data_IF_556374902230
#
_entry.id   IF_556374902230
#
_cell.length_a   1.000
_cell.length_b   1.000
_cell.length_c   1.000
_cell.angle_alpha   90.00
_cell.angle_beta   90.00
_cell.angle_gamma   90.00
#
_symmetry.space_group_name_H-M   'P 1'
#
loop_
_entity.id
_entity.type
_entity.pdbx_description
1 polymer ?
#
# COMPACT_ATOMS: atom_id res chain seq x y z
N UNK A 1 15.00 -59.34 10.16
CA UNK A 1 15.08 -57.94 9.58
C UNK A 1 13.87 -57.93 9.29
N UNK A 2 12.95 -59.16 9.02
CA UNK A 2 11.43 -58.57 8.05
C UNK A 2 10.31 -57.88 9.27
N UNK A 3 10.57 -58.50 10.48
CA UNK A 3 9.48 -57.30 11.31
C UNK A 3 9.47 -56.07 11.93
N UNK A 4 10.87 -55.68 11.70
CA UNK A 4 10.70 -53.82 11.69
C UNK A 4 10.92 -52.93 10.62
N UNK A 5 10.66 -53.81 9.15
CA UNK A 5 10.11 -53.12 8.07
C UNK A 5 8.47 -53.38 8.35
N UNK A 6 7.84 -53.89 8.79
CA UNK A 6 5.95 -54.35 8.97
C UNK A 6 6.10 -53.17 9.68
N UNK A 7 6.71 -53.51 11.01
CA UNK A 7 6.27 -52.04 11.89
C UNK A 7 6.43 -50.48 11.61
N UNK A 8 7.53 -50.12 11.27
CA UNK A 8 7.80 -48.92 10.02
C UNK A 8 6.46 -48.37 9.08
N UNK A 9 6.15 -49.39 8.73
CA UNK A 9 5.70 -49.46 7.33
C UNK A 9 3.76 -48.97 7.91
N UNK A 10 3.63 -49.94 8.60
CA UNK A 10 1.99 -49.67 9.56
C UNK A 10 1.76 -48.06 10.13
N UNK A 11 3.05 -48.25 10.96
CA UNK A 11 3.23 -46.54 11.54
C UNK A 11 2.87 -45.63 10.37
N UNK A 12 3.76 -45.45 9.32
CA UNK A 12 3.88 -44.55 8.47
C UNK A 12 2.45 -44.31 7.72
N UNK A 13 1.55 -45.32 7.23
CA UNK A 13 0.32 -45.99 7.04
C UNK A 13 -0.75 -44.79 7.95
N UNK A 14 -0.65 -45.26 9.15
CA UNK A 14 -1.50 -44.68 10.24
C UNK A 14 -1.35 -43.05 10.22
N UNK A 15 -0.16 -42.50 10.15
CA UNK A 15 0.18 -41.06 10.61
C UNK A 15 -0.16 -40.65 9.31
N UNK A 16 -0.44 -41.23 7.72
CA UNK A 16 -0.73 -40.31 6.87
C UNK A 16 -1.81 -40.56 6.93
N UNK A 17 -2.84 -41.95 7.07
CA UNK A 17 -4.29 -41.38 7.36
C UNK A 17 -4.64 -40.54 8.41
N UNK A 18 -4.18 -40.22 9.38
CA UNK A 18 -4.53 -39.50 10.47
C UNK A 18 -4.09 -38.20 10.45
N UNK A 19 -3.50 -37.38 9.29
CA UNK A 19 -2.90 -36.51 8.56
C UNK A 19 -4.47 -35.86 7.57
N UNK A 20 -4.35 -37.54 6.60
CA UNK A 20 -5.86 -37.00 5.50
C UNK A 20 -7.03 -36.28 6.58
N UNK A 21 -6.88 -37.25 7.99
CA UNK A 21 -8.79 -37.20 8.29
C UNK A 21 -8.39 -36.33 9.35
N UNK A 22 -7.71 -35.49 9.65
CA UNK A 22 -7.49 -34.44 10.39
C UNK A 22 -7.51 -33.18 9.04
N UNK A 23 -6.79 -33.17 7.98
CA UNK A 23 -7.21 -31.96 6.78
C UNK A 23 -8.55 -32.10 6.34
N UNK A 24 -9.30 -33.29 6.49
CA UNK A 24 -10.97 -33.72 5.97
C UNK A 24 -11.82 -33.15 7.44
N UNK A 25 -11.74 -32.98 7.94
CA UNK A 25 -12.04 -32.13 9.36
C UNK A 25 -11.96 -30.99 9.59
N UNK A 26 -10.40 -30.89 9.13
CA UNK A 26 -10.68 -29.01 8.96
C UNK A 26 -10.98 -28.70 7.48
N UNK A 27 -11.67 -29.68 6.58
CA UNK A 27 -12.04 -29.16 5.26
C UNK A 27 -13.54 -28.45 5.70
N UNK A 28 -13.84 -29.70 6.37
CA UNK A 28 -15.45 -30.03 6.51
C UNK A 28 -15.64 -29.05 7.86
N UNK A 29 -15.29 -28.41 8.75
CA UNK A 29 -15.61 -27.89 10.01
C UNK A 29 -15.21 -25.95 9.17
N UNK A 30 -14.27 -25.83 8.31
CA UNK A 30 -14.10 -24.56 7.41
C UNK A 30 -15.13 -24.64 7.06
N UNK A 31 -16.21 -25.26 5.95
CA UNK A 31 -16.93 -25.14 5.48
C UNK A 31 -18.27 -24.82 6.57
N UNK A 32 -18.34 -25.23 7.81
CA UNK A 32 -19.42 -24.92 8.74
C UNK A 32 -19.34 -23.73 9.29
N UNK A 33 -18.30 -22.98 9.57
CA UNK A 33 -17.96 -22.00 10.09
C UNK A 33 -18.18 -20.60 9.35
N UNK A 34 -18.25 -21.05 7.74
CA UNK A 34 -18.40 -20.22 6.94
C UNK A 34 -20.02 -20.07 6.28
N UNK A 35 -20.47 -21.05 7.23
CA UNK A 35 -22.32 -21.28 6.93
C UNK A 35 -23.10 -20.37 7.84
N UNK A 36 -22.20 -19.91 8.88
CA UNK A 36 -22.90 -18.62 9.73
C UNK A 36 -22.97 -17.43 9.38
N UNK A 37 -21.75 -17.24 8.52
CA UNK A 37 -21.64 -16.31 8.31
C UNK A 37 -22.03 -15.49 6.21
N UNK A 38 -22.78 -16.54 6.30
CA UNK A 38 -23.44 -16.67 4.57
C UNK A 38 -24.73 -15.64 4.83
N UNK A 39 -24.98 -14.66 4.25
CA UNK A 39 -26.24 -14.42 4.65
C UNK A 39 -27.80 -14.87 3.99
N UNK A 40 -28.80 -14.93 4.59
CA UNK A 40 -29.70 -15.95 4.30
C UNK A 40 -30.39 -15.76 2.42
N UNK A 41 -30.13 -14.54 1.90
CA UNK A 41 -30.26 -14.27 0.79
C UNK A 41 -29.37 -15.02 -0.14
N UNK A 42 -28.00 -15.80 0.46
CA UNK A 42 -27.13 -16.12 -0.32
C UNK A 42 -26.19 -15.03 -1.08
N UNK A 43 -26.45 -13.70 -0.91
CA UNK A 43 -25.68 -12.78 -1.48
C UNK A 43 -24.53 -12.17 -0.87
N UNK A 44 -23.04 -12.49 -0.88
CA UNK A 44 -22.20 -12.27 -0.28
C UNK A 44 -21.90 -10.45 0.54
N UNK A 45 -21.62 -10.47 1.96
CA UNK A 45 -21.86 -9.60 2.53
C UNK A 45 -20.83 -7.88 2.04
N UNK A 46 -19.74 -8.57 1.47
CA UNK A 46 -19.08 -7.48 0.54
C UNK A 46 -19.99 -7.10 -0.69
N UNK A 47 -20.87 -7.49 -1.27
CA UNK A 47 -21.82 -6.95 -2.49
C UNK A 47 -22.50 -5.71 -1.69
N UNK A 48 -23.20 -5.58 -0.44
CA UNK A 48 -23.58 -4.12 -0.21
C UNK A 48 -22.47 -3.46 0.35
N UNK A 49 -21.55 -3.84 0.84
CA UNK A 49 -20.57 -3.15 1.32
C UNK A 49 -19.95 -2.06 0.18
N UNK A 50 -19.60 -2.87 -0.83
CA UNK A 50 -19.21 -2.14 -1.95
C UNK A 50 -19.82 -1.33 -2.61
N UNK A 51 -21.16 -1.51 -3.11
CA UNK A 51 -22.17 -0.70 -3.49
C UNK A 51 -22.47 0.33 -2.70
N UNK A 52 -22.20 0.38 -1.27
CA UNK A 52 -22.19 1.37 -0.22
C UNK A 52 -21.36 2.24 -0.48
N UNK A 53 -19.82 2.11 -0.39
CA UNK A 53 -19.03 2.54 -0.57
C UNK A 53 -18.62 3.48 -2.14
N UNK A 54 -18.95 2.69 -2.99
CA UNK A 54 -18.96 2.91 -4.69
C UNK A 54 -19.98 4.55 -4.45
N UNK A 55 -21.60 4.37 -3.58
CA UNK A 55 -22.34 5.14 -3.57
C UNK A 55 -21.96 6.81 -3.56
N UNK A 56 -21.19 6.10 -2.00
CA UNK A 56 -20.66 7.38 -1.11
C UNK A 56 -19.30 7.77 -2.18
N UNK A 57 -18.35 7.75 -2.12
CA UNK A 57 -17.34 7.95 -2.51
C UNK A 57 -16.39 7.59 -3.69
N UNK A 58 -17.11 6.57 -4.60
CA UNK A 58 -16.69 6.31 -5.75
C UNK A 58 -17.50 7.02 -7.04
N UNK A 59 -18.72 7.33 -6.74
CA UNK A 59 -19.77 8.27 -8.08
C UNK A 59 -19.10 9.25 -8.54
N UNK A 60 -18.14 9.41 -8.83
CA UNK A 60 -17.33 10.14 -9.68
C UNK A 60 -16.24 9.89 -10.77
N UNK A 61 -16.00 8.74 -10.24
CA UNK A 61 -15.14 7.73 -10.63
C UNK A 61 -15.37 6.74 -11.40
N UNK A 62 -14.44 6.18 -12.53
CA UNK A 62 -14.29 5.06 -13.11
C UNK A 62 -13.80 4.13 -12.31
N UNK A 63 -14.68 3.02 -12.48
CA UNK A 63 -13.97 1.98 -11.58
C UNK A 63 -13.84 0.61 -11.81
N UNK A 64 -12.34 0.14 -11.45
CA UNK A 64 -11.66 -0.45 -12.22
C UNK A 64 -11.55 -1.63 -11.13
N UNK A 65 -12.40 -3.06 -11.64
CA UNK A 65 -12.48 -3.85 -10.88
C UNK A 65 -10.92 -5.08 -11.13
N UNK A 66 -10.05 -5.49 -10.41
CA UNK A 66 -8.82 -6.00 -10.72
C UNK A 66 -8.95 -7.51 -9.98
N UNK A 67 -8.74 -8.87 -10.27
CA UNK A 67 -9.14 -10.13 -9.86
C UNK A 67 -7.74 -10.89 -10.50
N UNK A 68 -7.06 -11.56 -9.38
CA UNK A 68 -6.33 -12.86 -9.81
C UNK A 68 -6.50 -13.71 -10.19
N UNK A 69 -5.72 -15.04 -10.33
CA UNK A 69 -5.79 -16.07 -10.68
C UNK A 69 -6.22 -17.00 -9.37
N UNK A 70 -5.79 -16.54 -8.77
CA UNK A 70 -6.80 -17.29 -7.06
C UNK A 70 -8.49 -16.57 -6.83
N UNK A 71 -8.60 -15.97 -6.85
CA UNK A 71 -9.98 -15.16 -7.66
C UNK A 71 -10.85 -15.76 -8.10
N UNK A 72 -10.22 -16.01 -9.31
CA UNK A 72 -10.79 -16.98 -10.84
C UNK A 72 -11.05 -18.05 -10.97
N UNK A 73 -10.12 -18.61 -10.55
CA UNK A 73 -10.47 -20.40 -10.34
C UNK A 73 -10.77 -20.90 -9.06
N UNK A 74 -10.65 -20.41 -8.05
CA UNK A 74 -11.39 -20.85 -7.02
C UNK A 74 -12.97 -20.59 -6.65
N UNK A 75 -13.51 -21.77 -6.92
CA UNK A 75 -14.84 -22.18 -7.20
C UNK A 75 -16.24 -21.20 -6.41
N UNK A 76 -16.09 -21.12 -4.85
CA UNK A 76 -16.31 -19.96 -3.82
C UNK A 76 -16.21 -18.36 -4.22
N UNK A 77 -15.17 -18.04 -4.45
CA UNK A 77 -14.38 -16.69 -4.57
C UNK A 77 -14.86 -16.04 -5.70
N UNK A 78 -14.76 -17.35 -6.94
CA UNK A 78 -15.46 -16.44 -8.40
C UNK A 78 -16.76 -16.31 -8.09
N UNK A 79 -17.50 -17.03 -7.50
CA UNK A 79 -18.90 -17.23 -7.74
C UNK A 79 -19.42 -15.82 -6.55
N UNK A 80 -18.49 -15.67 -5.58
CA UNK A 80 -18.82 -14.10 -4.98
C UNK A 80 -18.25 -12.90 -5.85
N UNK A 81 -17.17 -13.20 -6.91
CA UNK A 81 -17.18 -12.24 -7.74
C UNK A 81 -17.76 -11.85 -8.65
N UNK A 82 -18.31 -13.08 -9.61
CA UNK A 82 -19.70 -12.88 -10.32
C UNK A 82 -20.53 -12.02 -9.62
N UNK A 83 -20.79 -12.51 -8.52
CA UNK A 83 -22.07 -11.56 -7.94
C UNK A 83 -21.39 -10.05 -7.40
N UNK A 84 -20.46 -9.61 -7.34
CA UNK A 84 -19.76 -8.26 -7.11
C UNK A 84 -19.87 -7.71 -8.54
N UNK A 85 -19.42 -7.88 -9.49
CA UNK A 85 -19.32 -7.74 -10.91
C UNK A 85 -21.42 -7.24 -11.52
N UNK A 86 -21.54 -8.40 -11.51
CA UNK A 86 -23.36 -8.31 -11.90
C UNK A 86 -24.49 -7.64 -11.23
N UNK A 87 -23.42 -7.42 -9.73
CA UNK A 87 -24.35 -6.34 -8.84
C UNK A 87 -23.83 -4.87 -8.70
N UNK A 88 -23.27 -4.47 -9.08
CA UNK A 88 -22.25 -3.51 -9.02
C UNK A 88 -22.94 -1.69 -9.13
N UNK A 89 -22.82 -1.11 -8.50
CA UNK A 89 -23.84 -0.22 -8.45
C UNK A 89 -23.29 1.02 -9.58
N UNK A 90 -22.34 1.08 -10.66
CA UNK A 90 -21.78 1.76 -11.54
C UNK A 90 -21.19 0.96 -12.90
N UNK A 91 -21.36 1.44 -13.93
CA UNK A 91 -20.17 0.57 -15.05
C UNK A 91 -19.24 0.62 -14.64
N UNK A 92 -18.86 -0.34 -14.73
CA UNK A 92 -17.00 -1.03 -14.23
C UNK A 92 -16.27 -1.55 -15.51
N UNK A 93 -15.19 -0.89 -15.36
CA UNK A 93 -14.13 -1.79 -16.18
C UNK A 93 -13.72 -3.07 -15.45
N UNK A 94 -13.04 -4.50 -15.38
CA UNK A 94 -12.61 -5.43 -15.02
C UNK A 94 -11.53 -6.60 -15.98
N UNK A 95 -10.53 -6.50 -15.30
CA UNK A 95 -9.61 -7.90 -16.03
C UNK A 95 -8.73 -8.30 -14.62
N UNK A 96 -8.80 -9.91 -15.33
CA UNK A 96 -7.69 -10.45 -14.80
C UNK A 96 -6.28 -10.21 -15.01
N UNK A 97 -5.70 -10.01 -13.49
CA UNK A 97 -4.01 -9.67 -13.09
C UNK A 97 -3.35 -11.13 -13.59
N UNK A 98 -1.83 -10.77 -14.32
CA UNK A 98 -0.94 -11.72 -14.60
C UNK A 98 -0.08 -11.52 -13.33
N UNK A 99 0.18 -12.61 -12.30
CA UNK A 99 0.78 -12.41 -11.52
C UNK A 99 2.10 -13.45 -11.17
N UNK A 100 2.53 -14.22 -12.49
CA UNK A 100 3.28 -14.97 -12.65
C UNK A 100 4.58 -14.20 -12.83
N UNK A 101 4.51 -13.09 -13.63
CA UNK A 101 5.62 -12.13 -14.12
C UNK A 101 6.78 -11.30 -12.41
N UNK A 102 7.57 -11.11 -13.15
CA UNK A 102 8.36 -10.21 -11.56
C UNK A 102 7.56 -8.75 -11.42
N UNK A 103 6.76 -7.83 -12.41
CA UNK A 103 6.19 -7.17 -12.23
C UNK A 103 4.61 -7.32 -12.68
N UNK A 104 3.65 -7.56 -11.50
CA UNK A 104 2.24 -8.49 -12.01
C UNK A 104 1.61 -7.01 -13.24
N UNK A 105 0.86 -7.48 -14.03
CA UNK A 105 0.62 -7.56 -15.72
C UNK A 105 -1.15 -7.23 -15.81
N UNK A 106 -1.69 -6.13 -15.88
CA UNK A 106 -2.55 -5.97 -16.02
C UNK A 106 -3.24 -6.15 -17.67
N UNK A 107 -4.12 -6.54 -17.90
CA UNK A 107 -4.84 -5.91 -19.21
C UNK A 107 -4.48 -4.83 -20.33
N UNK A 108 -3.99 -4.63 -21.39
CA UNK A 108 -3.90 -3.56 -22.06
C UNK A 108 -4.71 -2.79 -21.90
N UNK A 109 -5.04 -1.69 -22.23
CA UNK A 109 -6.14 -0.39 -22.24
C UNK A 109 -7.43 -0.29 -20.98
N UNK A 110 -7.45 -1.34 -20.04
CA UNK A 110 -8.13 -1.19 -18.80
C UNK A 110 -7.46 0.16 -17.94
N UNK A 111 -6.55 0.29 -17.47
CA UNK A 111 -5.62 1.24 -16.52
C UNK A 111 -5.60 2.89 -17.16
N UNK A 112 -5.66 2.89 -18.69
CA UNK A 112 -5.20 3.54 -19.43
C UNK A 112 -6.84 5.41 -19.43
N UNK A 113 -6.48 6.47 -18.53
CA UNK A 113 -7.61 6.68 -17.98
C UNK A 113 -7.77 8.00 -19.46
N UNK A 114 -9.31 7.67 -19.97
CA UNK A 114 -9.44 8.67 -21.19
C UNK A 114 -9.77 9.42 -20.61
N UNK A 115 -9.00 10.53 -21.29
CA UNK A 115 -9.33 12.43 -20.86
C UNK A 115 -8.89 12.50 -18.68
N UNK A 116 -10.07 13.32 -18.94
CA UNK A 116 -9.93 13.55 -17.22
C UNK A 116 -11.08 12.69 -16.37
N UNK A 117 -10.85 11.14 -16.98
CA UNK A 117 -11.26 10.53 -15.85
C UNK A 117 -10.67 10.42 -14.73
N UNK A 118 -11.46 10.30 -13.30
CA UNK A 118 -10.64 9.61 -12.14
C UNK A 118 -10.71 8.47 -11.99
N UNK A 119 -10.18 7.47 -11.58
CA UNK A 119 -9.98 6.38 -11.66
C UNK A 119 -10.54 5.68 -9.84
N UNK A 120 -10.55 4.80 -10.26
CA UNK A 120 -11.16 4.26 -8.68
C UNK A 120 -10.92 2.42 -8.78
N UNK A 121 -9.89 2.24 -7.95
CA UNK A 121 -9.66 0.60 -8.14
C UNK A 121 -9.83 -0.36 -7.08
N UNK A 122 -10.32 -1.63 -7.26
CA UNK A 122 -10.77 -2.38 -6.42
C UNK A 122 -10.31 -3.73 -6.92
N UNK A 123 -9.34 -4.10 -5.27
CA UNK A 123 -8.19 -5.00 -6.41
C UNK A 123 -8.70 -6.40 -5.60
N UNK A 124 -9.14 -7.10 -6.10
CA UNK A 124 -8.98 -8.85 -5.50
C UNK A 124 -7.69 -9.57 -5.63
N UNK A 125 -6.86 -9.93 -4.89
CA UNK A 125 -5.65 -10.54 -4.62
C UNK A 125 -5.27 -11.50 -4.02
N UNK A 126 -4.42 -12.66 -4.12
CA UNK A 126 -4.02 -13.41 -3.06
C UNK A 126 -3.24 -12.87 -2.20
N UNK A 127 -2.17 -12.03 -2.57
CA UNK A 127 -1.55 -11.18 -1.97
C UNK A 127 -1.65 -9.36 -1.74
N UNK A 128 -1.91 -9.04 -0.91
CA UNK A 128 -1.76 -7.34 -0.65
C UNK A 128 -0.75 -6.58 -1.51
N UNK A 129 0.75 -7.56 -1.41
CA UNK A 129 1.74 -6.30 -1.86
C UNK A 129 1.45 -6.57 -3.59
N UNK A 130 1.24 -7.76 -3.96
CA UNK A 130 1.19 -7.76 -5.49
C UNK A 130 0.58 -6.90 -5.96
N UNK A 131 -1.02 -6.83 -5.09
CA UNK A 131 -2.58 -6.61 -5.84
C UNK A 131 -1.54 -4.57 -5.94
N UNK A 132 -1.07 -4.29 -4.76
CA UNK A 132 -0.64 -2.80 -4.77
C UNK A 132 0.83 -2.42 -5.68
N UNK A 133 1.56 -3.11 -6.22
CA UNK A 133 2.35 -3.22 -7.03
C UNK A 133 1.80 -3.15 -8.35
N UNK A 134 0.69 -3.53 -8.97
CA UNK A 134 -0.06 -4.11 -9.91
C UNK A 134 -0.87 -2.64 -10.52
N UNK A 135 -1.07 -1.92 -9.52
CA UNK A 135 -1.63 -0.33 -9.34
C UNK A 135 -0.79 0.74 -9.36
N UNK A 136 0.15 0.42 -8.71
CA UNK A 136 1.35 2.07 -7.93
C UNK A 136 1.49 3.11 -8.70
N UNK A 137 1.52 2.70 -10.24
CA UNK A 137 1.80 3.69 -11.28
C UNK A 137 0.58 4.16 -11.45
N UNK A 138 -0.23 3.83 -10.94
CA UNK A 138 -1.58 4.83 -11.79
C UNK A 138 -2.24 5.04 -10.42
N UNK A 139 -1.99 4.80 -9.43
CA UNK A 139 -2.44 5.94 -8.31
C UNK A 139 -2.21 7.08 -8.30
N UNK A 140 -2.85 8.15 -8.18
CA UNK A 140 -2.84 9.83 -8.15
C UNK A 140 -3.55 10.05 -6.69
N UNK A 141 -3.20 11.17 -6.75
CA UNK A 141 -4.40 12.42 -5.20
C UNK A 141 -5.71 11.90 -5.22
N UNK A 142 -6.86 11.85 -6.29
CA UNK A 142 -7.82 12.04 -6.03
C UNK A 142 -7.91 10.12 -6.81
N UNK A 143 -7.17 9.05 -6.61
CA UNK A 143 -7.93 7.64 -7.26
C UNK A 143 -7.77 6.90 -5.63
N UNK A 144 -8.85 6.19 -5.50
CA UNK A 144 -9.67 5.63 -4.33
C UNK A 144 -9.26 4.03 -5.00
N UNK A 145 -8.29 3.15 -4.06
CA UNK A 145 -8.12 2.35 -4.15
C UNK A 145 -8.63 1.35 -2.89
N UNK A 146 -9.21 0.35 -2.95
CA UNK A 146 -9.59 -0.66 -2.74
C UNK A 146 -9.11 -2.10 -2.61
N UNK A 147 -8.29 -2.42 -1.99
CA UNK A 147 -7.91 -3.99 -1.92
C UNK A 147 -8.22 -4.99 -0.74
N UNK A 148 -8.61 -5.75 -1.40
CA UNK A 148 -9.58 -7.37 -0.67
C UNK A 148 -8.76 -8.20 -1.47
N UNK A 149 -8.14 -8.84 0.33
CA UNK A 149 -6.93 -10.53 -0.15
C UNK A 149 -7.42 -11.52 1.18
N UNK A 150 -7.15 -12.53 1.02
CA UNK A 150 -7.89 -13.61 1.85
C UNK A 150 -6.40 -13.63 2.92
N UNK A 151 -6.38 -12.62 3.32
CA UNK A 151 -5.05 -12.23 4.56
C UNK A 151 -5.82 -11.82 5.82
N UNK A 152 -4.85 -11.98 6.67
CA UNK A 152 -5.28 -11.74 8.48
C UNK A 152 -5.07 -10.33 8.27
N UNK A 153 -5.65 -10.07 9.83
CA UNK A 153 -5.38 -8.73 10.52
C UNK A 153 -3.64 -8.36 10.22
N UNK A 154 -3.22 -9.14 11.31
CA UNK A 154 -1.83 -9.28 11.70
C UNK A 154 -1.26 -8.68 9.95
N UNK A 155 -1.38 -9.80 9.41
CA UNK A 155 -0.77 -9.28 7.53
C UNK A 155 -0.89 -7.91 6.97
N UNK A 156 -2.06 -7.52 7.13
CA UNK A 156 -2.28 -5.97 7.04
C UNK A 156 -2.09 -4.71 7.66
N UNK A 157 -1.88 -5.07 8.80
CA UNK A 157 -0.74 -4.09 9.77
C UNK A 157 0.10 -4.21 9.04
N UNK A 158 1.13 -5.35 8.92
CA UNK A 158 2.45 -5.08 8.43
C UNK A 158 2.50 -4.30 7.57
N UNK A 159 1.58 -4.83 6.11
CA UNK A 159 1.99 -4.46 4.99
C UNK A 159 1.52 -3.07 5.11
N UNK A 160 0.25 -2.38 5.21
CA UNK A 160 0.18 -0.71 5.80
C UNK A 160 1.11 -0.08 6.40
N UNK A 161 2.16 -0.56 6.40
CA UNK A 161 3.80 -0.08 7.20
C UNK A 161 4.61 -0.13 5.96
N UNK A 162 4.32 -0.96 5.29
CA UNK A 162 5.47 -0.56 3.54
C UNK A 162 5.64 0.63 3.36
N UNK A 163 6.37 0.55 2.84
CA UNK A 163 6.77 2.51 1.85
C UNK A 163 5.78 1.59 0.44
N UNK A 164 5.40 0.48 0.23
CA UNK A 164 4.02 0.25 -1.19
C UNK A 164 3.18 0.74 -1.00
N UNK A 165 2.75 0.68 0.87
CA UNK A 165 0.83 0.87 0.54
C UNK A 165 0.89 2.34 1.50
N UNK A 166 2.41 3.51 1.54
CA UNK A 166 2.66 4.49 1.64
C UNK A 166 2.41 5.42 0.28
N UNK A 167 2.87 4.64 -0.39
CA UNK A 167 2.70 5.23 -2.18
C UNK A 167 1.31 5.51 -2.36
N UNK A 168 0.28 4.74 -1.62
CA UNK A 168 -1.07 4.51 -2.13
C UNK A 168 -1.60 5.58 -1.17
N UNK A 169 -1.96 7.27 -1.71
CA UNK A 169 -2.59 7.74 -0.85
C UNK A 169 -3.98 7.95 -0.21
N UNK A 170 -4.91 7.23 -0.73
CA UNK A 170 -6.38 6.67 -0.67
C UNK A 170 -6.89 5.17 -0.55
N UNK A 171 -5.38 4.81 -0.28
CA UNK A 171 -5.87 3.40 0.74
C UNK A 171 -6.70 2.40 1.36
N UNK A 172 -7.58 1.91 0.63
CA UNK A 172 -8.76 1.17 1.93
C UNK A 172 -8.15 -0.48 2.02
N UNK A 173 -8.03 -1.00 2.78
CA UNK A 173 -8.07 -2.48 3.20
C UNK A 173 -8.52 -3.37 3.59
N UNK A 174 -9.55 -4.44 3.00
CA UNK A 174 -10.79 -5.17 3.67
C UNK A 174 -10.17 -6.12 3.99
N UNK A 175 -10.61 -6.79 5.25
CA UNK A 175 -10.34 -7.86 5.58
C UNK A 175 -11.96 -8.43 5.86
N UNK A 176 -12.16 -9.37 4.90
CA UNK A 176 -13.09 -10.55 5.40
C UNK A 176 -13.25 -11.37 5.63
N UNK A 177 -13.74 -12.17 7.16
CA UNK A 177 -13.20 -13.39 7.26
C UNK A 177 -14.30 -14.57 6.31
N UNK A 178 -14.77 -14.32 5.35
CA UNK A 178 -15.22 -15.36 4.48
C UNK A 178 -14.09 -15.53 3.77
N UNK A 179 -13.21 -14.73 3.55
CA UNK A 179 -12.50 -14.99 2.51
C UNK A 179 -11.20 -15.53 2.39
N UNK A 180 -11.29 -15.54 4.02
CA UNK A 180 -9.83 -16.03 4.38
C UNK A 180 -10.19 -18.05 4.44
N UNK A 181 -9.48 -18.74 3.97
CA UNK A 181 -9.36 -19.68 3.61
C UNK A 181 -8.66 -20.53 4.62
N UNK A 182 -8.38 -20.37 5.47
CA UNK A 182 -7.47 -20.93 6.89
C UNK A 182 -8.11 -19.92 7.90
N UNK A 183 -9.18 -21.22 8.79
CA UNK A 183 -9.26 -20.66 10.22
C UNK A 183 -8.43 -22.35 10.76
N UNK A 184 -7.34 -22.03 11.59
CA UNK A 184 -7.23 -22.72 12.39
C UNK A 184 -7.86 -22.43 14.11
N UNK A 185 -8.93 -23.24 14.60
CA UNK A 185 -9.34 -23.74 15.31
C UNK A 185 -9.54 -22.66 16.36
N UNK A 186 -8.41 -21.76 16.96
CA UNK A 186 -8.15 -21.04 18.17
C UNK A 186 -8.40 -19.53 17.16
N UNK A 187 -8.42 -19.18 16.23
CA UNK A 187 -8.59 -17.40 15.81
C UNK A 187 -10.09 -17.53 15.02
N UNK A 188 -10.54 -18.30 15.57
CA UNK A 188 -12.66 -18.21 15.31
C UNK A 188 -12.95 -17.35 16.39
N UNK A 189 -12.77 -17.28 17.81
CA UNK A 189 -13.37 -17.26 18.38
C UNK A 189 -13.65 -15.22 18.91
N UNK A 190 -12.64 -14.40 18.16
CA UNK A 190 -12.06 -13.35 18.57
C UNK A 190 -12.48 -12.44 17.61
N UNK A 191 -13.01 -12.88 16.51
CA UNK A 191 -13.92 -12.08 15.95
C UNK A 191 -15.63 -12.53 16.26
N UNK A 192 -16.35 -11.33 16.09
CA UNK A 192 -17.51 -11.32 16.54
C UNK A 192 -18.34 -11.52 15.03
N UNK A 193 -18.39 -12.93 14.94
CA UNK A 193 -18.72 -13.51 14.09
C UNK A 193 -18.61 -13.14 12.13
N UNK A 194 -19.05 -12.15 11.60
CA UNK A 194 -18.97 -11.58 10.40
C UNK A 194 -18.60 -10.68 9.81
N UNK A 195 -17.67 -9.55 10.67
CA UNK A 195 -17.62 -8.17 10.54
C UNK A 195 -16.80 -8.39 9.56
N UNK A 196 -17.37 -7.63 8.63
CA UNK A 196 -15.48 -6.65 7.66
C UNK A 196 -15.19 -5.90 8.31
N UNK A 197 -13.32 -5.99 8.39
CA UNK A 197 -12.63 -4.80 8.80
C UNK A 197 -12.31 -4.01 7.71
N UNK A 198 -12.33 -2.55 8.16
CA UNK A 198 -11.70 -1.48 6.58
C UNK A 198 -10.60 -1.09 7.64
N UNK A 199 -9.05 -0.91 7.17
CA UNK A 199 -7.93 -0.42 7.80
C UNK A 199 -7.36 0.69 6.40
N UNK A 200 -6.98 1.33 6.66
CA UNK A 200 -5.87 2.19 6.37
C UNK A 200 -4.81 2.52 6.94
N UNK A 201 -3.98 3.22 6.09
CA UNK A 201 -3.26 3.93 6.76
C UNK A 201 -3.41 5.29 6.93
N UNK A 202 -2.23 5.81 7.88
CA UNK A 202 -1.71 7.34 8.48
C UNK A 202 -0.51 7.58 8.16
N UNK A 203 -0.05 8.77 7.50
CA UNK A 203 1.32 9.08 7.63
C UNK A 203 1.87 9.58 8.91
N UNK A 204 3.05 8.72 9.43
CA UNK A 204 3.55 9.08 10.71
C UNK A 204 4.72 10.22 10.69
N UNK A 205 4.59 10.99 11.36
CA UNK A 205 5.16 12.43 11.56
C UNK A 205 6.75 12.15 11.73
N UNK A 206 7.03 10.84 11.87
CA UNK A 206 8.33 10.30 11.74
C UNK A 206 9.96 10.80 11.24
N UNK A 207 10.71 11.15 11.26
CA UNK A 207 12.13 11.49 10.26
C UNK A 207 12.33 10.57 9.86
N UNK A 208 11.51 9.21 9.69
CA UNK A 208 11.53 8.38 8.55
C UNK A 208 10.81 8.08 7.74
N UNK A 209 9.59 8.91 7.56
CA UNK A 209 8.25 8.88 6.72
C UNK A 209 7.36 7.89 7.21
N UNK A 210 7.51 6.95 7.87
CA UNK A 210 6.73 5.66 8.04
C UNK A 210 5.31 5.70 8.11
N UNK A 211 4.83 4.83 7.70
CA UNK A 211 2.83 4.60 7.40
C UNK A 211 2.37 3.84 8.96
N UNK A 212 1.40 4.89 9.69
CA UNK A 212 0.62 3.63 10.53
C UNK A 212 -0.88 2.92 10.35
N UNK A 213 -1.00 1.85 10.70
CA UNK A 213 -1.83 1.31 10.13
C UNK A 213 -3.07 1.97 11.14
N UNK A 214 -4.20 1.68 10.67
CA UNK A 214 -5.49 2.35 10.95
C UNK A 214 -6.72 1.96 11.17
N UNK A 215 -7.38 0.96 11.86
CA UNK A 215 -8.90 0.45 11.60
C UNK A 215 -9.80 1.85 11.94
N UNK A 216 -10.50 1.54 10.71
CA UNK A 216 -11.30 2.81 9.94
C UNK A 216 -12.67 2.48 10.56
N UNK A 217 -13.19 1.49 10.35
CA UNK A 217 -14.20 0.72 11.09
C UNK A 217 -14.60 -0.29 10.60
N UNK A 218 -15.88 -1.50 10.96
CA UNK A 218 -15.82 -2.60 10.49
C UNK A 218 -17.35 -2.16 9.57
N UNK A 219 -17.56 -3.15 8.71
CA UNK A 219 -19.09 -3.35 8.20
C UNK A 219 -19.76 -4.60 8.63
N UNK A 220 -21.15 -4.32 9.82
CA UNK A 220 -21.31 -5.80 9.57
C UNK A 220 -23.00 -5.58 9.48
N UNK A 221 -23.14 -6.31 8.71
CA UNK A 221 -24.47 -6.98 7.95
C UNK A 221 -24.82 -6.00 6.79
N UNK A 222 -25.51 -5.09 7.10
CA UNK A 222 -26.21 -4.17 6.09
C UNK A 222 -25.05 -2.45 6.57
N UNK A 223 -24.27 -2.24 7.23
CA UNK A 223 -24.15 -0.84 7.95
C UNK A 223 -22.66 -0.65 8.47
N UNK A 224 -22.23 0.37 8.59
CA UNK A 224 -20.87 0.47 9.30
C UNK A 224 -20.87 0.37 10.56
N UNK A 225 -19.78 -0.15 11.82
CA UNK A 225 -20.03 -0.07 13.36
C UNK A 225 -20.08 1.62 13.34
N UNK A 226 -19.24 2.57 13.10
CA UNK A 226 -19.17 3.72 12.56
C UNK A 226 -19.23 4.47 11.84
N UNK A 227 -19.96 5.85 11.78
CA UNK A 227 -19.83 6.93 10.61
C UNK A 227 -18.23 7.79 10.46
N UNK A 228 -17.55 6.84 9.79
CA UNK A 228 -16.46 7.64 9.98
C UNK A 228 -15.73 7.89 8.33
N UNK A 229 -15.06 8.86 7.68
CA UNK A 229 -14.58 9.20 6.75
C UNK A 229 -13.59 7.80 6.16
N UNK A 230 -13.72 7.38 4.91
CA UNK A 230 -13.15 5.87 5.05
C UNK A 230 -12.12 6.47 4.22
N UNK A 231 -11.53 7.74 3.28
CA UNK A 231 -10.99 8.16 2.73
C UNK A 231 -10.49 9.54 3.32
N UNK A 232 -9.57 9.30 4.94
CA UNK A 232 -9.66 10.71 5.54
C UNK A 232 -8.48 11.41 4.66
N UNK A 233 -8.35 12.65 4.47
CA UNK A 233 -7.36 13.82 3.73
C UNK A 233 -6.01 13.45 4.72
N UNK A 234 -4.87 12.92 3.80
CA UNK A 234 -3.75 12.91 4.09
C UNK A 234 -2.99 14.17 4.73
N UNK A 235 -1.79 14.35 5.47
CA UNK A 235 -1.08 15.41 5.64
C UNK A 235 -1.85 16.54 6.25
N UNK A 236 -3.18 16.63 7.57
CA UNK A 236 -3.72 17.41 7.34
C UNK A 236 -2.84 18.69 8.64
N UNK A 237 -1.94 18.26 9.35
CA UNK A 237 -1.50 19.03 9.89
C UNK A 237 0.15 18.78 9.24
N UNK A 238 0.42 18.82 8.57
CA UNK A 238 1.45 19.24 7.47
C UNK A 238 2.44 17.85 7.58
N UNK A 239 4.11 17.88 7.73
CA UNK A 239 4.97 17.23 7.97
C UNK A 239 5.34 17.31 9.38
N UNK A 240 4.45 17.61 10.39
CA UNK A 240 4.74 17.75 11.71
C UNK A 240 6.21 17.80 11.90
N UNK A 241 6.34 18.82 12.00
CA UNK A 241 8.19 20.05 12.27
C UNK A 241 9.41 18.79 12.37
N UNK A 242 9.12 18.02 11.22
CA UNK A 242 10.12 17.45 10.64
C UNK A 242 11.20 18.63 10.31
N UNK A 243 12.12 18.33 10.77
CA UNK A 243 13.91 19.26 10.66
C UNK A 243 14.71 18.60 9.65
N UNK A 244 14.72 19.16 8.35
CA UNK A 244 15.90 18.80 7.21
C UNK A 244 16.77 19.88 7.40
N UNK A 245 18.13 19.09 6.96
CA UNK A 245 19.20 19.98 6.50
C UNK A 245 19.34 19.86 4.96
N UNK A 246 19.52 21.44 4.68
CA UNK A 246 19.26 21.34 3.74
C UNK A 246 21.09 22.08 3.14
N UNK A 247 21.59 21.50 1.89
CA UNK A 247 22.82 22.15 1.30
C UNK A 247 23.01 23.63 0.38
N UNK A 248 22.98 24.77 1.18
CA UNK A 248 23.12 25.56 0.64
C UNK A 248 24.15 26.11 -0.45
N UNK A 249 24.25 26.39 -1.38
CA UNK A 249 25.69 27.16 -2.30
C UNK A 249 25.39 28.42 -2.63
N UNK A 250 26.29 29.13 -2.57
CA UNK A 250 26.23 30.78 -3.02
C UNK A 250 26.14 30.86 -4.46
N UNK A 251 24.93 31.26 -5.17
CA UNK A 251 24.75 31.46 -6.25
C UNK A 251 23.54 32.76 -5.98
N UNK A 252 24.25 33.99 -6.06
CA UNK A 252 23.10 35.01 -6.38
C UNK A 252 22.27 35.28 -7.71
N UNK A 253 20.86 35.38 -7.85
CA UNK A 253 20.19 36.04 -6.82
C UNK A 253 18.80 34.64 -5.89
N UNK A 254 19.42 33.63 -6.44
CA UNK A 254 18.87 32.09 -5.96
C UNK A 254 19.35 31.92 -4.65
N UNK A 255 20.06 32.18 -4.19
CA UNK A 255 20.80 31.45 -2.98
C UNK A 255 22.02 32.56 -2.41
N UNK A 256 22.75 33.32 -1.70
CA UNK A 256 23.38 34.06 -0.92
C UNK A 256 23.30 34.08 0.44
N UNK A 257 24.38 34.66 0.73
CA UNK A 257 25.03 35.37 2.24
C UNK A 257 24.70 36.40 2.57
N UNK A 258 23.00 37.00 3.50
CA UNK A 258 23.30 38.61 4.10
C UNK A 258 23.87 38.44 5.60
N UNK A 259 24.83 39.59 5.14
CA UNK A 259 25.74 39.54 6.60
C UNK A 259 24.85 41.22 7.36
N UNK A 260 24.18 40.69 8.42
CA UNK A 260 23.37 41.32 9.53
C UNK A 260 24.55 41.73 10.58
N UNK A 261 24.88 43.18 11.60
CA UNK A 261 25.08 43.58 12.16
C UNK A 261 24.04 43.72 13.38
N UNK A 262 23.60 42.94 14.76
CA UNK A 262 22.84 43.08 15.33
C UNK A 262 22.90 44.50 16.38
N UNK A 263 21.96 44.82 17.12
CA UNK A 263 21.75 46.76 17.06
C UNK A 263 22.60 46.72 18.42
N UNK A 264 23.11 46.02 19.39
CA UNK A 264 23.88 46.26 20.34
C UNK A 264 24.73 45.41 21.19
N UNK A 265 25.18 44.22 20.15
CA UNK A 265 25.92 43.37 21.04
C UNK A 265 27.31 43.02 19.99
N UNK A 266 27.73 44.04 18.98
CA UNK A 266 28.83 43.66 17.96
C UNK A 266 28.22 41.75 17.26
N UNK A 267 27.64 40.50 17.50
CA UNK A 267 28.10 39.94 16.69
C UNK A 267 27.22 39.82 15.47
N UNK A 268 28.37 39.51 14.42
CA UNK A 268 27.53 39.60 12.89
C UNK A 268 26.81 37.96 13.36
N UNK A 269 25.98 38.27 12.36
CA UNK A 269 25.57 36.76 12.13
C UNK A 269 24.95 36.39 10.55
N UNK A 270 25.37 35.39 10.10
CA UNK A 270 25.50 35.26 8.39
C UNK A 270 24.14 34.34 8.55
N UNK A 271 22.74 35.29 7.52
CA UNK A 271 22.51 33.92 7.33
C UNK A 271 21.82 33.56 5.91
N UNK A 272 21.12 32.91 5.54
CA UNK A 272 21.04 33.01 4.31
C UNK A 272 19.73 33.45 3.88
N UNK A 273 19.77 33.95 2.42
CA UNK A 273 18.79 34.61 1.67
C UNK A 273 18.55 34.61 0.33
N UNK A 274 17.57 34.73 -0.28
CA UNK A 274 17.41 34.19 -2.04
C UNK A 274 16.69 34.08 -2.02
N UNK A 275 15.82 33.65 -3.42
CA UNK A 275 14.54 33.26 -3.88
C UNK A 275 14.14 32.16 -3.19
N UNK A 276 15.18 31.02 -3.64
CA UNK A 276 15.10 29.40 -3.21
C UNK A 276 14.99 29.40 -1.77
N UNK A 277 15.60 30.19 -1.16
CA UNK A 277 15.18 30.29 0.22
C UNK A 277 13.89 30.89 1.38
N UNK A 278 13.52 32.01 0.46
CA UNK A 278 12.54 32.28 0.66
C UNK A 278 11.54 31.16 0.11
N UNK A 279 11.72 30.90 -1.17
CA UNK A 279 10.49 29.64 -1.57
C UNK A 279 10.18 28.44 -0.04
N UNK A 280 11.50 28.08 0.05
CA UNK A 280 11.60 26.89 0.79
C UNK A 280 10.94 26.83 2.11
N UNK A 281 11.42 28.70 2.64
CA UNK A 281 10.97 28.78 3.65
C UNK A 281 9.23 29.13 3.99
N UNK A 282 8.48 29.41 2.53
CA UNK A 282 7.01 29.76 2.40
C UNK A 282 6.48 28.26 2.43
N UNK A 283 7.52 27.74 1.90
CA UNK A 283 7.30 25.60 1.81
C UNK A 283 6.64 25.21 2.77
N UNK A 284 8.05 25.45 4.03
CA UNK A 284 8.21 25.22 5.74
C UNK A 284 6.94 25.15 6.21
N UNK A 285 6.15 26.80 5.99
CA UNK A 285 5.35 26.98 6.75
C UNK A 285 4.02 26.68 6.51
N UNK A 286 3.39 26.39 5.14
CA UNK A 286 2.74 25.94 4.21
C UNK A 286 2.59 24.38 4.94
N UNK A 287 3.69 23.48 4.99
CA UNK A 287 3.51 21.94 5.20
C UNK A 287 3.88 21.71 6.71
N UNK A 288 4.20 22.73 7.60
CA UNK A 288 5.01 22.52 8.89
C UNK A 288 5.67 21.73 8.89
N UNK A 289 7.11 22.29 8.73
CA UNK A 289 8.59 21.24 8.42
C UNK A 289 9.50 22.48 8.96
N UNK A 290 10.46 22.03 9.42
CA UNK A 290 11.97 23.01 9.64
C UNK A 290 13.06 23.08 8.52
N UNK A 291 13.70 23.69 8.49
CA UNK A 291 14.84 23.83 7.88
C UNK A 291 16.60 24.56 7.96
N UNK A 292 17.35 23.50 7.98
CA UNK A 292 18.59 24.16 8.64
C UNK A 292 19.56 24.38 7.55
N UNK A 293 20.05 25.61 6.61
CA UNK A 293 20.78 25.79 5.72
C UNK A 293 21.99 25.40 6.23
N UNK A 294 22.69 24.75 5.39
CA UNK A 294 24.06 24.44 5.44
C UNK A 294 25.07 24.69 4.53
N UNK A 295 26.20 24.36 4.77
CA UNK A 295 27.25 24.88 3.19
C UNK A 295 27.47 23.18 2.99
N UNK A 296 27.44 22.49 1.38
CA UNK A 296 27.75 21.69 1.51
C UNK A 296 28.83 21.09 2.10
N UNK A 297 29.53 20.20 2.49
CA UNK A 297 30.36 19.18 2.79
C UNK A 297 31.18 18.68 1.56
N UNK A 298 31.95 19.17 1.35
CA UNK A 298 33.18 18.62 0.74
C UNK A 298 34.08 17.61 0.43
N UNK A 299 33.26 16.33 0.84
CA UNK A 299 33.59 15.39 0.87
C UNK A 299 35.01 15.08 -0.06
N UNK A 300 36.71 15.08 0.40
CA UNK A 300 37.56 14.97 -0.21
C UNK A 300 37.92 13.66 -0.99
N UNK A 301 37.21 12.84 -0.71
CA UNK A 301 37.04 11.34 -1.30
C UNK A 301 36.20 11.82 -2.59
N UNK A 302 35.49 11.79 -2.59
CA UNK A 302 34.54 11.93 -3.99
C UNK A 302 35.44 13.11 -4.70
N UNK A 303 36.21 14.21 -4.44
CA UNK A 303 37.01 15.24 -5.14
C UNK A 303 37.84 14.53 -6.57
N UNK A 304 38.78 13.26 -5.16
CA UNK A 304 39.64 12.95 -5.63
C UNK A 304 39.38 11.96 -7.06
N UNK A 305 38.00 11.82 -6.69
CA UNK A 305 36.91 10.15 -7.66
C UNK A 305 36.56 11.37 -8.82
N UNK A 306 36.38 12.73 -8.75
CA UNK A 306 35.72 13.38 -9.89
C UNK A 306 37.20 13.72 -10.57
N UNK A 307 38.19 14.38 -9.92
CA UNK A 307 39.90 14.40 -10.85
C UNK A 307 40.23 13.49 -11.55
N UNK A 308 39.89 11.93 -10.81
CA UNK A 308 40.33 10.90 -11.44
C UNK A 308 40.11 10.41 -13.23
N UNK A 309 38.56 11.00 -12.65
CA UNK A 309 37.47 10.73 -13.91
C UNK A 309 37.96 12.08 -14.94
N UNK A 310 38.13 13.18 -14.77
CA UNK A 310 38.38 14.20 -15.53
C UNK A 310 40.01 13.84 -15.65
N UNK A 311 41.35 13.41 -15.55
CA UNK A 311 42.25 13.23 -16.29
C UNK A 311 42.20 11.99 -16.87
N UNK A 312 40.94 11.14 -16.68
CA UNK A 312 40.70 9.73 -17.81
C UNK A 312 39.58 10.33 -19.19
N UNK A 313 39.29 11.42 -19.12
CA UNK A 313 38.97 11.75 -20.02
C UNK A 313 39.58 12.98 -21.06
N UNK A 314 40.85 13.98 -20.28
CA UNK A 314 41.83 14.36 -20.99
C UNK A 314 42.89 13.73 -21.27
N UNK A 315 43.64 12.38 -21.44
CA UNK A 315 44.07 11.65 -21.44
C UNK A 315 43.22 10.73 -23.05
N UNK A 316 42.67 10.79 -23.50
CA UNK A 316 41.93 9.75 -24.39
C UNK A 316 41.38 10.50 -25.86
N UNK A 317 41.80 12.08 -25.57
CA UNK A 317 41.85 12.83 -26.99
C UNK A 317 43.11 13.47 -27.33
N UNK A 318 43.68 12.86 -28.24
CA UNK A 318 45.22 13.34 -28.55
C UNK A 318 46.18 12.41 -28.65
N UNK A 319 46.06 11.37 -29.49
CA UNK A 319 47.13 10.66 -30.13
C UNK A 319 46.71 10.14 -31.69
N UNK A 320 47.12 11.09 -32.80
CA UNK A 320 46.66 10.09 -34.06
C UNK A 320 47.93 9.39 -34.69
N UNK A 321 47.53 8.03 -34.24
CA UNK A 321 48.60 7.00 -34.55
C UNK A 321 48.65 7.11 -36.66
N UNK A 322 49.81 7.45 -36.57
CA UNK A 322 50.44 6.95 -38.21
C UNK A 322 50.32 5.43 -37.90
#
# INVERSE_FOLDING_TARGET
MKLEFLLAAVTAQLVVSMKINKLLESMTIADQETIECTPPDGIPHLVPLLNTIARRYLKDHVTVILYDDYFHYHPRLKTMLDHILLNYAYPLRHGRLNTTMAKPKVPPGILEARGNEQMAFIVFTKDTEVGAESIREYTGRNTMTLLIAPTSVYMVKQFLKTNLAADITNLLVLVDPMIRVKLTHEAAQVLKQCDILLFSHEFGLDSLGSSEPVIITAWRRTQFTQQVQLFPSKFKQGLGGIHLTVSASEIAPFVFRKHGQDSGAGYSFTKWDGIEVRLLNLVCQMLNFSVEYKEPEMNMESVHQLLDNFNLLTRSTWLPKQ
#
